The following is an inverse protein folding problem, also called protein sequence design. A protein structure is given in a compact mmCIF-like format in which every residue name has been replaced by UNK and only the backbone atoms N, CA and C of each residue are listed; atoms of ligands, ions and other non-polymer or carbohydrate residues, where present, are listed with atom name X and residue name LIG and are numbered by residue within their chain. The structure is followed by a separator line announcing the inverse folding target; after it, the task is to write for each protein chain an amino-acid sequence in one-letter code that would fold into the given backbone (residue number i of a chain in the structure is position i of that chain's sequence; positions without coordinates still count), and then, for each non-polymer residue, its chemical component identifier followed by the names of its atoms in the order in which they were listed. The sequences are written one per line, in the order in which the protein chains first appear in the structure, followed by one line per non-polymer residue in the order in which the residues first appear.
data_IF_416067687145
#
_entry.id   IF_416067687145
#
_cell.length_a   1.000
_cell.length_b   1.000
_cell.length_c   1.000
_cell.angle_alpha   90.00
_cell.angle_beta   90.00
_cell.angle_gamma   90.00
#
_symmetry.space_group_name_H-M   'P 1'
#
loop_
_entity.id
_entity.type
_entity.pdbx_description
1 polymer ?
#
# COMPACT_ATOMS: atom_id res chain seq x y z
N UNK A 1 -11.88 -1.98 -31.32
CA UNK A 1 -10.64 -2.76 -30.72
C UNK A 1 -9.90 -2.82 -29.65
N UNK A 2 -10.43 -3.89 -28.86
CA UNK A 2 -9.97 -4.70 -27.44
C UNK A 2 -8.62 -4.53 -27.73
N UNK A 3 -7.54 -4.02 -27.35
CA UNK A 3 -6.26 -4.01 -26.75
C UNK A 3 -6.31 -4.81 -26.05
N UNK A 4 -5.59 -6.44 -26.62
CA UNK A 4 -5.55 -7.93 -26.03
C UNK A 4 -3.73 -7.39 -25.36
N UNK A 5 -3.51 -6.71 -25.02
CA UNK A 5 -2.01 -6.30 -24.23
C UNK A 5 -1.85 -7.29 -23.42
N UNK A 6 -0.70 -8.31 -23.17
CA UNK A 6 -0.76 -9.41 -22.32
C UNK A 6 -1.55 -10.59 -22.17
N UNK A 7 -2.52 -10.83 -23.20
CA UNK A 7 -3.66 -11.85 -22.83
C UNK A 7 -2.88 -13.63 -22.45
N UNK A 8 -1.74 -13.58 -23.62
CA UNK A 8 -1.19 -14.73 -23.68
C UNK A 8 0.02 -14.84 -21.86
N UNK A 9 -0.15 -14.17 -21.27
CA UNK A 9 0.30 -14.28 -19.92
C UNK A 9 -0.53 -14.80 -18.85
N UNK A 10 -2.00 -14.55 -19.24
CA UNK A 10 -3.19 -14.88 -18.54
C UNK A 10 -3.79 -16.20 -19.18
N UNK A 11 -3.03 -17.04 -17.55
CA UNK A 11 -3.54 -18.59 -18.12
C UNK A 11 -5.08 -18.75 -17.41
N UNK A 12 -6.02 -18.91 -18.14
CA UNK A 12 -7.46 -19.59 -17.20
C UNK A 12 -7.05 -21.11 -16.61
N UNK A 13 -7.70 -20.80 -14.96
CA UNK A 13 -7.89 -21.70 -14.24
C UNK A 13 -8.30 -22.89 -14.24
N UNK A 14 -8.94 -23.54 -15.10
CA UNK A 14 -8.87 -24.60 -16.08
C UNK A 14 -7.78 -25.22 -16.35
N UNK A 15 -7.02 -24.85 -16.74
CA UNK A 15 -5.49 -25.04 -17.82
C UNK A 15 -4.35 -24.91 -16.51
N UNK A 16 -4.87 -24.17 -15.17
CA UNK A 16 -3.20 -24.22 -14.44
C UNK A 16 -2.39 -25.40 -13.99
N UNK A 17 -3.17 -26.73 -13.68
CA UNK A 17 -2.67 -27.74 -13.14
C UNK A 17 -1.69 -28.11 -14.57
N UNK A 18 -2.20 -28.65 -15.67
CA UNK A 18 -1.92 -28.80 -16.98
C UNK A 18 -0.18 -28.02 -17.16
N UNK A 19 -0.12 -26.39 -17.07
CA UNK A 19 0.37 -25.75 -17.26
C UNK A 19 2.04 -25.62 -16.43
N UNK A 20 1.53 -25.19 -15.55
CA UNK A 20 2.46 -25.48 -14.36
C UNK A 20 2.92 -26.83 -14.19
N UNK A 21 2.69 -27.90 -14.49
CA UNK A 21 3.31 -29.26 -14.42
C UNK A 21 4.35 -28.94 -14.85
N UNK A 22 4.10 -28.87 -15.99
CA UNK A 22 5.21 -29.15 -16.98
C UNK A 22 6.75 -27.75 -16.93
N UNK A 23 5.90 -26.58 -16.45
CA UNK A 23 7.21 -25.42 -16.14
C UNK A 23 7.97 -25.50 -15.25
N UNK A 24 7.02 -26.16 -14.29
CA UNK A 24 8.11 -26.77 -12.35
C UNK A 24 9.10 -27.85 -12.72
N UNK A 25 9.25 -28.73 -13.62
CA UNK A 25 10.71 -29.18 -14.29
C UNK A 25 11.74 -28.70 -14.37
N UNK A 26 11.65 -27.34 -14.74
CA UNK A 26 12.84 -26.61 -15.36
C UNK A 26 13.12 -25.37 -14.68
N UNK A 27 12.03 -25.27 -14.08
CA UNK A 27 12.23 -23.45 -13.27
C UNK A 27 11.60 -22.88 -11.61
N UNK A 28 12.48 -22.14 -11.03
CA UNK A 28 11.72 -22.03 -9.97
C UNK A 28 10.69 -21.21 -10.12
N UNK A 29 9.46 -21.60 -9.27
CA UNK A 29 8.09 -20.14 -9.23
C UNK A 29 7.88 -19.48 -8.05
N UNK A 30 7.84 -18.41 -8.53
CA UNK A 30 7.08 -17.35 -7.27
C UNK A 30 5.91 -17.32 -7.42
N UNK A 31 4.53 -17.31 -6.80
CA UNK A 31 3.56 -17.09 -6.67
C UNK A 31 2.95 -15.65 -5.33
N UNK A 32 2.49 -14.33 -5.65
CA UNK A 32 1.54 -13.92 -5.09
C UNK A 32 0.17 -13.50 -5.55
N UNK A 33 -0.20 -12.88 -4.30
CA UNK A 33 -1.79 -13.36 -4.48
C UNK A 33 -2.64 -12.21 -3.78
N UNK A 34 -3.65 -11.36 -4.47
CA UNK A 34 -3.89 -10.01 -4.12
C UNK A 34 -5.22 -9.58 -4.84
N UNK A 35 -5.83 -8.57 -4.03
CA UNK A 35 -6.94 -7.87 -4.85
C UNK A 35 -6.18 -7.05 -6.24
N UNK A 36 -5.16 -6.22 -6.12
CA UNK A 36 -4.73 -5.88 -7.04
C UNK A 36 -5.48 -5.07 -7.70
N UNK A 37 -6.95 -3.88 -7.03
CA UNK A 37 -7.26 -3.25 -7.93
C UNK A 37 -6.94 -1.94 -8.34
N UNK A 38 -5.80 -1.17 -7.65
CA UNK A 38 -5.21 -0.36 -8.94
C UNK A 38 -3.63 -0.70 -8.76
N UNK A 39 -2.83 -1.06 -9.03
CA UNK A 39 -1.22 -1.34 -9.01
C UNK A 39 -0.63 0.07 -9.04
N UNK A 40 0.08 0.11 -7.53
CA UNK A 40 0.89 1.27 -7.26
C UNK A 40 2.36 1.04 -7.54
N UNK A 41 3.30 1.84 -6.67
CA UNK A 41 4.70 1.69 -6.85
C UNK A 41 5.05 0.55 -5.50
N UNK A 42 4.39 0.39 -4.51
CA UNK A 42 4.33 -0.82 -3.64
C UNK A 42 4.35 -2.21 -4.19
N UNK A 43 3.29 -2.13 -5.06
CA UNK A 43 3.20 -3.67 -5.84
C UNK A 43 4.40 -3.73 -6.88
N UNK A 44 4.55 -2.85 -7.51
CA UNK A 44 6.23 -2.80 -8.69
C UNK A 44 7.20 -3.54 -7.38
N UNK A 45 7.51 -2.57 -6.11
CA UNK A 45 8.30 -3.33 -5.90
C UNK A 45 8.42 -4.90 -5.24
N UNK A 46 7.29 -5.08 -5.02
CA UNK A 46 6.97 -6.51 -4.30
C UNK A 46 6.75 -7.58 -5.27
N UNK A 47 6.99 -7.12 -6.75
CA UNK A 47 6.54 -7.85 -7.89
C UNK A 47 8.04 -7.69 -8.25
N UNK A 48 9.19 -6.22 -8.02
CA UNK A 48 10.35 -7.29 -8.69
C UNK A 48 11.20 -7.55 -7.76
N UNK A 49 11.19 -7.58 -6.31
CA UNK A 49 11.28 -8.18 -5.49
C UNK A 49 11.29 -9.71 -5.47
N UNK A 50 9.64 -10.03 -5.96
CA UNK A 50 9.64 -11.46 -5.98
C UNK A 50 10.24 -12.56 -7.33
N UNK A 51 10.42 -11.47 -8.74
CA UNK A 51 10.72 -11.67 -9.51
C UNK A 51 12.62 -12.02 -9.63
N UNK A 52 13.28 -11.20 -9.06
CA UNK A 52 14.89 -11.50 -8.08
C UNK A 52 14.74 -12.78 -8.27
N UNK A 53 14.00 -13.42 -7.31
CA UNK A 53 14.46 -14.90 -6.55
C UNK A 53 13.50 -15.91 -7.05
N UNK A 54 13.42 -15.72 -8.26
CA UNK A 54 12.06 -17.26 -9.20
C UNK A 54 12.75 -17.01 -10.56
N UNK A 55 12.82 -17.74 -11.40
CA UNK A 55 12.77 -17.61 -12.49
C UNK A 55 11.35 -17.39 -13.11
N UNK A 56 9.57 -17.72 -12.43
CA UNK A 56 8.99 -17.13 -12.98
C UNK A 56 8.17 -16.66 -11.83
N UNK A 57 7.52 -15.30 -12.26
CA UNK A 57 6.04 -14.72 -11.22
C UNK A 57 5.07 -14.81 -12.18
N UNK A 58 4.03 -15.55 -10.99
CA UNK A 58 2.54 -15.69 -11.08
C UNK A 58 2.10 -14.51 -10.26
N UNK A 59 1.21 -14.17 -10.79
CA UNK A 59 0.49 -13.44 -9.95
C UNK A 59 -1.48 -13.28 -10.20
N UNK A 60 -1.29 -14.42 -8.93
CA UNK A 60 -3.02 -13.92 -8.82
C UNK A 60 -4.03 -13.35 -8.29
N UNK A 61 -5.30 -13.39 -8.71
CA UNK A 61 -6.49 -12.25 -8.47
C UNK A 61 -7.04 -13.00 -7.70
N UNK A 62 -7.35 -12.13 -6.64
CA UNK A 62 -9.01 -12.23 -6.10
C UNK A 62 -10.23 -11.86 -7.16
N UNK A 63 -11.15 -13.29 -7.27
CA UNK A 63 -12.13 -12.47 -8.01
C UNK A 63 -12.85 -11.48 -7.47
N UNK A 64 -13.93 -10.67 -8.23
CA UNK A 64 -14.75 -9.80 -8.06
C UNK A 64 -15.81 -9.94 -6.64
N UNK A 65 -16.37 -11.34 -7.12
CA UNK A 65 -17.37 -12.06 -6.41
C UNK A 65 -17.46 -11.94 -5.11
N UNK A 66 -15.69 -12.16 -4.35
CA UNK A 66 -15.34 -12.08 -3.34
C UNK A 66 -14.57 -11.06 -2.61
N UNK A 67 -14.70 -9.97 -3.34
CA UNK A 67 -13.96 -8.47 -2.08
C UNK A 67 -15.23 -7.77 -2.04
N UNK A 68 -15.49 -7.89 -0.64
CA UNK A 68 -15.90 -6.84 0.16
C UNK A 68 -15.31 -6.08 0.82
N UNK A 69 -14.90 -4.76 0.28
CA UNK A 69 -14.18 -4.06 0.50
C UNK A 69 -14.87 -2.29 0.75
N UNK A 70 -16.28 -2.47 0.88
CA UNK A 70 -16.68 -1.00 0.73
C UNK A 70 -17.74 -1.24 -0.52
N UNK A 71 -18.40 -0.08 -0.50
CA UNK A 71 -19.48 0.39 -1.54
C UNK A 71 -18.18 0.46 -2.52
N UNK A 72 -18.52 0.10 -4.07
CA UNK A 72 -17.45 0.53 -5.34
C UNK A 72 -16.47 -0.08 -5.16
N UNK A 73 -16.30 -1.03 -4.37
CA UNK A 73 -15.07 -1.63 -4.73
C UNK A 73 -15.10 -3.69 -5.43
N UNK A 74 -14.47 -3.90 -6.15
CA UNK A 74 -13.35 -3.25 -6.35
C UNK A 74 -13.45 -2.13 -7.84
N UNK A 75 -12.80 -1.48 -8.08
CA UNK A 75 -12.86 0.00 -8.79
C UNK A 75 -12.49 -0.64 -9.96
N UNK A 76 -11.62 -1.38 -10.31
CA UNK A 76 -11.34 -1.98 -11.68
C UNK A 76 -11.97 -3.69 -11.70
N UNK A 77 -12.59 -3.64 -12.86
CA UNK A 77 -12.85 -5.60 -12.93
C UNK A 77 -12.04 -6.38 -12.82
N UNK A 78 -11.72 -7.64 -12.85
CA UNK A 78 -11.43 -8.63 -12.44
C UNK A 78 -10.00 -8.79 -14.05
N UNK A 79 -11.21 -8.71 -14.88
CA UNK A 79 -10.32 -8.60 -16.47
C UNK A 79 -9.46 -8.07 -16.60
N UNK A 80 -9.81 -6.52 -16.54
CA UNK A 80 -9.31 -5.59 -16.55
C UNK A 80 -7.94 -5.56 -15.47
N UNK A 81 -8.54 -5.62 -14.32
CA UNK A 81 -6.62 -6.16 -13.50
C UNK A 81 -5.98 -6.77 -13.96
N UNK A 82 -6.42 -8.02 -14.39
CA UNK A 82 -5.28 -9.30 -14.49
C UNK A 82 -5.03 -9.03 -16.17
N UNK A 83 -5.46 -7.91 -17.08
CA UNK A 83 -4.81 -7.42 -18.47
C UNK A 83 -3.40 -6.15 -17.64
N UNK A 84 -3.57 -5.53 -16.93
CA UNK A 84 -2.98 -4.66 -16.00
C UNK A 84 -1.77 -4.85 -15.46
N UNK A 85 -1.63 -6.20 -14.68
CA UNK A 85 -1.00 -7.00 -14.32
C UNK A 85 -0.11 -7.70 -15.79
N UNK A 86 -0.52 -8.14 -16.13
CA UNK A 86 0.12 -9.11 -17.32
C UNK A 86 0.69 -8.11 -18.36
N UNK A 87 0.20 -6.88 -18.13
CA UNK A 87 1.32 -5.46 -19.55
C UNK A 87 2.46 -5.61 -18.63
N UNK A 88 2.77 -5.55 -17.16
CA UNK A 88 3.95 -5.83 -16.61
C UNK A 88 5.34 -6.99 -16.70
N UNK A 89 6.34 -6.19 -17.04
CA UNK A 89 7.52 -6.83 -17.67
C UNK A 89 8.01 -7.76 -17.02
N UNK A 90 7.93 -7.76 -15.97
CA UNK A 90 8.28 -8.67 -14.51
C UNK A 90 7.50 -9.42 -14.04
N UNK A 91 5.87 -9.50 -14.79
CA UNK A 91 5.15 -10.40 -14.27
C UNK A 91 5.52 -11.19 -15.45
N UNK A 92 5.32 -12.73 -15.49
CA UNK A 92 5.22 -14.00 -16.41
C UNK A 92 3.88 -14.47 -16.67
N UNK A 93 3.45 -14.85 -15.71
CA UNK A 93 1.58 -15.17 -15.50
C UNK A 93 0.80 -14.26 -14.44
N UNK A 94 -0.37 -14.24 -14.93
CA UNK A 94 -1.66 -14.00 -14.68
C UNK A 94 -2.49 -15.06 -14.21
N UNK A 95 -3.13 -15.02 -13.19
CA UNK A 95 -4.62 -16.11 -13.11
C UNK A 95 -5.41 -15.41 -12.13
N UNK A 96 -6.82 -15.62 -12.66
CA UNK A 96 -7.99 -15.02 -11.92
C UNK A 96 -8.36 -16.14 -11.10
N UNK A 97 -8.62 -15.68 -9.88
CA UNK A 97 -8.66 -17.24 -8.76
C UNK A 97 -10.18 -17.29 -9.06
N UNK A 98 -10.36 -18.73 -9.10
CA UNK A 98 -12.33 -18.79 -8.80
C UNK A 98 -12.56 -19.28 -7.47
N UNK A 99 -11.75 -19.05 -6.21
CA UNK A 99 -12.10 -18.98 -4.92
C UNK A 99 -11.80 -18.26 -4.08
N UNK A 100 -12.39 -17.79 -3.14
CA UNK A 100 -12.39 -16.28 -2.43
C UNK A 100 -10.68 -16.47 -1.38
N UNK A 101 -10.27 -17.66 -1.25
CA UNK A 101 -8.59 -17.83 -0.69
C UNK A 101 -7.72 -19.00 -1.60
N UNK A 102 -6.94 -18.55 -1.96
CA UNK A 102 -5.93 -19.32 -2.83
C UNK A 102 -5.53 -20.90 -2.70
N UNK A 103 -5.95 -21.52 -1.84
CA UNK A 103 -5.54 -22.52 -0.95
C UNK A 103 -5.83 -23.48 -1.92
N UNK A 104 -6.60 -23.62 -3.02
CA UNK A 104 -6.86 -24.20 -4.15
C UNK A 104 -5.78 -24.32 -5.53
N UNK A 105 -6.08 -22.85 -5.56
CA UNK A 105 -4.45 -22.49 -6.44
C UNK A 105 -3.17 -23.06 -6.60
N UNK A 106 -2.65 -22.63 -4.98
CA UNK A 106 -1.69 -23.03 -3.91
C UNK A 106 -1.25 -24.76 -4.43
N UNK A 107 -2.04 -25.66 -4.36
CA UNK A 107 -2.39 -26.94 -4.61
C UNK A 107 -2.33 -27.45 -6.03
N UNK A 108 -2.83 -26.11 -7.30
CA UNK A 108 -3.26 -26.27 -8.68
C UNK A 108 -1.59 -25.87 -9.16
N UNK A 109 -0.43 -24.81 -8.53
CA UNK A 109 0.37 -24.06 -8.97
C UNK A 109 1.87 -24.69 -8.41
N UNK A 110 1.45 -25.08 -7.07
CA UNK A 110 2.68 -25.44 -6.13
C UNK A 110 4.12 -24.78 -6.04
N UNK A 111 3.77 -23.34 -6.03
CA UNK A 111 5.31 -22.41 -6.34
C UNK A 111 6.26 -22.80 -5.28
N UNK A 112 7.26 -22.82 -5.68
CA UNK A 112 8.57 -22.90 -4.93
C UNK A 112 8.66 -21.81 -3.54
N UNK A 113 8.04 -20.78 -3.88
CA UNK A 113 7.88 -19.54 -3.27
C UNK A 113 6.18 -18.98 -3.30
N UNK A 114 5.84 -18.98 -2.06
CA UNK A 114 4.45 -17.54 -1.98
C UNK A 114 5.14 -16.80 -1.67
N UNK A 115 4.99 -15.41 -1.75
CA UNK A 115 5.37 -14.02 -1.45
C UNK A 115 4.25 -13.40 -1.25
N UNK A 116 4.51 -12.55 0.19
CA UNK A 116 3.09 -11.61 0.77
C UNK A 116 4.26 -10.59 1.24
N UNK A 117 3.27 -9.45 1.45
CA UNK A 117 4.32 -8.13 2.15
C UNK A 117 4.29 -8.04 3.62
N UNK A 118 5.07 -7.48 4.16
CA UNK A 118 5.62 -7.59 5.51
C UNK A 118 4.59 -7.44 6.64
N UNK A 119 3.23 -6.48 6.18
CA UNK A 119 2.07 -6.28 6.57
C UNK A 119 1.44 -7.78 7.33
N UNK A 120 1.74 -8.70 6.38
CA UNK A 120 1.27 -10.00 6.84
C UNK A 120 1.82 -10.96 7.67
N UNK A 121 3.39 -10.52 7.79
CA UNK A 121 4.11 -10.94 8.91
C UNK A 121 3.71 -10.44 10.55
N UNK A 122 3.73 -9.18 10.27
CA UNK A 122 3.38 -8.42 11.84
C UNK A 122 2.05 -8.47 12.30
N UNK A 123 0.91 -8.54 11.38
CA UNK A 123 -0.18 -9.06 11.60
C UNK A 123 -0.65 -10.04 12.36
N UNK A 124 0.21 -11.28 11.85
CA UNK A 124 0.03 -12.99 12.63
C UNK A 124 -1.42 -13.15 12.06
N UNK A 125 -1.42 -13.24 10.44
CA UNK A 125 -3.46 -13.55 10.15
C UNK A 125 -3.57 -14.83 10.39
N UNK A 126 -4.73 -15.05 10.51
CA UNK A 126 -4.59 -17.02 10.41
C UNK A 126 -5.06 -17.34 8.74
N UNK A 127 -5.21 -16.75 8.22
CA UNK A 127 -5.42 -17.20 6.62
C UNK A 127 -4.05 -17.19 5.94
N UNK A 128 -3.23 -16.17 6.53
CA UNK A 128 -2.02 -16.59 6.19
C UNK A 128 -0.85 -17.57 6.73
N UNK A 129 -1.15 -18.06 7.75
CA UNK A 129 -0.40 -19.30 8.45
C UNK A 129 -1.67 -20.51 7.64
N UNK A 130 -2.74 -20.64 7.36
CA UNK A 130 -3.33 -21.55 6.43
C UNK A 130 -2.89 -21.81 5.33
N UNK A 131 -2.05 -20.48 4.48
CA UNK A 131 -1.29 -20.50 2.70
C UNK A 131 -0.33 -21.03 3.43
N UNK A 132 0.48 -20.53 4.36
CA UNK A 132 2.00 -21.16 4.44
C UNK A 132 1.83 -22.91 4.75
N UNK A 133 0.85 -23.12 5.57
CA UNK A 133 1.11 -25.00 5.89
C UNK A 133 0.40 -25.30 4.45
N UNK A 134 0.00 -25.02 3.43
CA UNK A 134 -0.24 -25.32 1.90
C UNK A 134 1.15 -24.99 1.31
N UNK A 135 1.44 -24.11 1.67
CA UNK A 135 2.60 -23.97 0.63
C UNK A 135 4.09 -25.12 1.06
N UNK A 136 3.93 -24.91 2.62
CA UNK A 136 4.82 -26.00 2.87
C UNK A 136 4.74 -27.34 2.40
N UNK A 137 3.31 -28.08 2.79
CA UNK A 137 3.34 -29.13 2.41
C UNK A 137 3.70 -29.28 1.16
N UNK A 138 3.07 -28.42 0.05
CA UNK A 138 3.56 -28.43 -1.09
C UNK A 138 4.96 -28.79 -1.67
N UNK A 139 6.14 -28.40 -0.72
CA UNK A 139 7.77 -28.42 -1.00
C UNK A 139 8.07 -27.30 -0.88
N UNK A 140 7.33 -26.03 -1.10
CA UNK A 140 7.74 -24.56 -1.36
C UNK A 140 7.97 -23.96 0.01
N UNK A 141 8.24 -22.40 0.21
CA UNK A 141 8.66 -22.06 0.91
C UNK A 141 7.79 -20.13 0.82
N UNK A 142 6.80 -19.96 2.27
CA UNK A 142 6.28 -18.77 2.03
C UNK A 142 7.56 -17.52 2.62
N UNK A 143 7.39 -16.54 2.48
CA UNK A 143 8.70 -15.34 2.02
C UNK A 143 7.78 -14.04 2.16
N UNK A 144 8.26 -12.95 2.67
CA UNK A 144 7.96 -11.58 3.00
C UNK A 144 8.73 -10.69 2.20
N UNK A 145 8.18 -9.82 1.45
CA UNK A 145 9.04 -8.90 0.98
C UNK A 145 9.71 -7.83 1.53
N UNK A 146 10.46 -6.96 1.57
CA UNK A 146 10.70 -5.74 2.78
C UNK A 146 9.23 -5.06 2.49
N UNK A 147 8.67 -4.78 3.42
CA UNK A 147 7.22 -3.54 3.09
C UNK A 147 8.20 -2.20 3.41
N UNK A 148 9.01 -1.75 2.42
CA UNK A 148 8.60 -0.61 2.42
C UNK A 148 7.20 0.11 2.11
N UNK A 149 6.81 0.69 3.23
CA UNK A 149 5.51 1.83 3.12
C UNK A 149 4.54 0.79 2.55
N UNK A 150 3.34 1.10 3.62
CA UNK A 150 1.68 0.19 2.75
C UNK A 150 1.26 1.33 2.50
N UNK A 151 1.87 1.49 1.19
CA UNK A 151 0.53 2.33 0.01
C UNK A 151 -1.04 1.07 -0.26
N UNK A 152 -1.64 1.19 0.24
CA UNK A 152 -2.97 0.12 0.00
C UNK A 152 -3.53 0.91 -1.43
N UNK A 153 -4.00 0.63 -2.05
CA UNK A 153 -4.29 0.71 -3.33
C UNK A 153 -6.53 0.92 -2.29
N UNK A 154 -6.56 0.63 -1.20
CA UNK A 154 -7.23 1.18 -0.57
C UNK A 154 -7.43 2.40 0.85
N UNK A 155 -6.23 3.01 0.99
CA UNK A 155 -5.50 3.96 1.64
C UNK A 155 -5.46 5.40 0.20
N UNK A 156 -5.12 4.38 -1.48
CA UNK A 156 -4.96 5.51 -2.27
C UNK A 156 -6.33 5.99 -2.77
N UNK A 157 -7.10 5.56 -3.03
CA UNK A 157 -9.04 5.44 -2.91
C UNK A 157 -9.69 5.92 -1.89
N UNK A 158 -9.79 6.14 -0.63
CA UNK A 158 -9.96 6.38 0.19
C UNK A 158 -9.40 8.21 0.77
N UNK A 159 -8.44 8.19 0.56
CA UNK A 159 -7.45 9.29 0.57
C UNK A 159 -7.13 9.61 -0.93
N UNK A 160 -7.81 10.81 -0.98
CA UNK A 160 -7.38 11.60 -1.84
C UNK A 160 -6.25 12.09 -2.36
N UNK A 161 -5.23 12.45 -1.42
CA UNK A 161 -4.03 12.65 -1.64
C UNK A 161 -3.19 11.03 -1.56
N UNK A 162 -2.11 10.76 -2.61
CA UNK A 162 -1.16 10.08 -2.54
C UNK A 162 0.03 10.22 -1.46
N UNK A 163 0.77 10.19 -0.47
CA UNK A 163 1.28 10.09 0.40
C UNK A 163 2.38 9.84 -0.44
N UNK A 164 3.18 10.88 -0.88
CA UNK A 164 4.58 10.21 -1.61
C UNK A 164 5.63 10.57 -0.46
N UNK A 165 5.36 11.10 0.97
CA UNK A 165 6.71 12.05 1.43
C UNK A 165 7.51 11.31 1.69
N UNK A 166 7.73 9.82 2.15
CA UNK A 166 8.81 9.18 2.24
C UNK A 166 9.60 8.70 0.85
N UNK A 167 8.44 8.70 -0.63
CA UNK A 167 9.69 8.36 -2.01
C UNK A 167 10.28 9.62 -2.02
N UNK A 168 10.07 10.71 -1.80
CA UNK A 168 10.39 12.10 -1.98
C UNK A 168 11.92 12.41 -0.75
N UNK A 169 11.41 11.84 0.97
CA UNK A 169 12.76 11.94 1.38
C UNK A 169 14.00 11.09 0.97
N UNK A 170 13.22 9.77 0.48
CA UNK A 170 14.22 8.65 -0.19
C UNK A 170 15.16 9.15 -0.86
N UNK A 171 14.38 9.83 -1.85
CA UNK A 171 14.83 10.17 -3.09
C UNK A 171 15.52 11.56 -3.28
N UNK A 172 15.42 12.68 -1.82
CA UNK A 172 16.47 13.26 -1.53
C UNK A 172 17.52 12.79 -0.67
N UNK A 173 17.58 11.69 0.18
CA UNK A 173 18.36 11.30 0.47
C UNK A 173 19.32 10.96 -0.39
N UNK A 174 19.05 10.12 -1.30
CA UNK A 174 20.03 9.04 -2.62
C UNK A 174 20.79 10.35 -3.59
N UNK A 175 19.96 11.35 -3.51
CA UNK A 175 20.64 12.84 -3.87
C UNK A 175 21.47 13.19 -3.48
N UNK A 176 21.24 13.67 -2.38
CA UNK A 176 22.52 14.22 -0.97
C UNK A 176 23.48 13.13 -0.51
N UNK A 177 23.32 11.75 -0.65
CA UNK A 177 24.26 10.79 -0.57
C UNK A 177 24.15 10.56 1.04
N UNK A 178 22.94 10.97 1.42
CA UNK A 178 23.07 11.14 3.15
C UNK A 178 22.08 9.86 3.48
N UNK A 179 22.95 9.20 4.56
CA UNK A 179 21.88 7.75 4.97
C UNK A 179 21.13 7.73 6.01
N UNK A 180 20.09 7.02 6.38
CA UNK A 180 19.78 6.87 7.76
C UNK A 180 20.30 7.41 9.07
N UNK A 181 21.66 6.60 8.93
CA UNK A 181 22.48 6.80 10.65
C UNK A 181 23.10 8.38 10.39
N UNK A 182 23.08 8.90 9.64
CA UNK A 182 23.35 10.17 9.52
C UNK A 182 22.09 10.88 9.69
N UNK A 183 20.93 10.54 9.11
CA UNK A 183 20.20 11.33 10.14
C UNK A 183 19.32 11.38 11.46
N UNK A 184 19.96 10.22 11.99
CA UNK A 184 19.76 10.04 13.29
C UNK A 184 21.02 10.54 13.93
N UNK A 185 22.59 10.61 13.39
CA UNK A 185 23.34 11.27 14.35
C UNK A 185 23.05 12.94 14.57
N UNK A 186 22.33 13.56 13.34
CA UNK A 186 21.90 14.63 13.27
C UNK A 186 20.69 14.72 14.57
N UNK A 187 19.64 14.19 14.43
CA UNK A 187 18.78 13.97 15.29
C UNK A 187 19.06 14.10 16.85
N UNK A 188 20.21 13.19 17.00
CA UNK A 188 20.50 13.21 18.64
C UNK A 188 21.48 14.15 18.78
N UNK A 189 22.08 14.86 17.91
CA UNK A 189 23.14 16.47 18.22
C UNK A 189 21.77 17.42 18.57
N UNK A 190 20.70 17.35 18.53
CA UNK A 190 19.68 17.99 18.84
C UNK A 190 18.85 18.41 19.83
N UNK A 191 19.19 17.00 20.52
CA UNK A 191 18.28 16.73 21.99
C UNK A 191 19.09 17.75 23.06
N UNK A 192 20.45 18.57 23.14
CA UNK A 192 20.36 19.39 23.63
C UNK A 192 20.50 20.79 23.02
N UNK A 193 19.72 21.09 21.98
CA UNK A 193 19.76 22.16 21.20
C UNK A 193 18.40 23.46 22.38
N UNK A 194 18.71 24.52 22.53
CA UNK A 194 17.63 25.16 23.26
C UNK A 194 16.87 26.30 22.01
N UNK A 195 15.65 25.68 21.70
CA UNK A 195 14.74 26.70 20.86
C UNK A 195 14.59 28.11 21.60
N UNK A 196 14.06 29.09 20.95
CA UNK A 196 13.09 30.15 21.61
C UNK A 196 12.62 30.44 20.58
N UNK A 197 10.96 30.57 20.23
CA UNK A 197 10.28 30.66 19.47
C UNK A 197 9.44 32.04 19.79
N UNK A 198 9.41 33.19 18.93
CA UNK A 198 8.90 34.46 19.14
C UNK A 198 7.73 34.26 17.75
N UNK A 199 6.45 35.24 18.55
CA UNK A 199 5.40 34.65 17.62
C UNK A 199 4.08 34.65 18.52
N UNK A 200 2.99 34.48 17.89
CA UNK A 200 1.39 34.85 18.03
C UNK A 200 1.28 33.18 17.90
N UNK A 201 0.65 32.44 18.91
CA UNK A 201 -0.20 31.28 18.97
C UNK A 201 -1.17 31.55 18.32
N UNK A 202 -1.51 30.73 17.32
CA UNK A 202 -2.90 30.80 16.66
C UNK A 202 -3.70 29.20 16.86
N UNK A 203 -4.73 29.61 17.22
CA UNK A 203 -5.60 28.35 17.36
C UNK A 203 -7.20 28.12 16.04
N UNK A 204 -6.53 27.26 15.10
CA UNK A 204 -7.68 27.18 13.71
C UNK A 204 -8.59 26.05 14.26
N UNK A 205 -10.14 26.49 14.31
CA UNK A 205 -11.26 26.20 14.08
C UNK A 205 -11.62 25.57 12.84
N UNK A 206 -11.92 24.34 12.71
CA UNK A 206 -12.52 23.67 11.53
C UNK A 206 -13.67 23.03 12.12
N UNK A 207 -15.18 23.47 11.12
CA UNK A 207 -16.39 23.08 11.54
C UNK A 207 -16.43 22.12 10.08
N UNK A 208 -16.73 21.26 10.71
CA UNK A 208 -17.40 19.93 9.45
C UNK A 208 -19.09 20.04 9.64
N UNK A 209 -19.58 20.55 8.44
CA UNK A 209 -20.59 20.57 8.36
C UNK A 209 -21.34 20.07 7.34
N UNK A 210 -22.83 19.92 7.57
CA UNK A 210 -23.36 19.06 6.49
C UNK A 210 -24.87 20.13 5.72
N UNK A 211 -24.77 20.14 4.55
CA UNK A 211 -25.39 20.74 4.09
C UNK A 211 -27.22 20.72 3.72
N UNK A 212 -27.86 21.00 4.91
CA UNK A 212 -29.94 20.82 4.96
C UNK A 212 -30.77 21.26 4.01
N UNK A 213 -30.46 22.01 3.29
CA UNK A 213 -31.26 22.41 2.21
C UNK A 213 -30.93 23.33 1.16
N UNK A 214 -31.31 22.97 0.11
CA UNK A 214 -30.70 23.84 -0.97
C UNK A 214 -31.43 25.76 -0.89
N UNK A 215 -30.72 26.18 -2.06
CA UNK A 215 -31.11 27.70 -1.91
C UNK A 215 -32.38 28.66 -2.26
N UNK A 216 -33.18 28.76 -0.78
CA UNK A 216 -34.39 28.68 -0.59
C UNK A 216 -34.24 30.42 -1.38
N UNK A 217 -35.39 31.36 -0.29
CA UNK A 217 -35.48 32.66 -1.12
C UNK A 217 -34.25 33.81 -1.10
N UNK A 218 -33.04 33.23 -0.52
CA UNK A 218 -32.07 34.18 -0.46
C UNK A 218 -30.83 33.14 -0.76
N UNK A 219 -29.88 33.56 -1.20
CA UNK A 219 -28.87 33.20 -1.89
C UNK A 219 -28.14 32.39 -0.82
N UNK A 220 -28.04 32.03 0.47
CA UNK A 220 -27.49 31.13 1.30
C UNK A 220 -27.61 29.81 1.46
N UNK A 221 -26.70 29.12 1.52
CA UNK A 221 -26.75 27.45 1.81
C UNK A 221 -26.71 27.36 3.12
N UNK A 222 -27.81 26.56 3.86
CA UNK A 222 -28.55 25.65 5.07
C UNK A 222 -27.27 24.74 5.33
N UNK A 223 -26.66 25.15 6.45
CA UNK A 223 -26.08 23.91 7.11
C UNK A 223 -25.75 23.80 8.45
N UNK A 224 -25.77 22.29 8.78
CA UNK A 224 -25.82 21.95 10.01
C UNK A 224 -24.46 21.75 10.46
N UNK A 225 -24.09 22.33 11.74
CA UNK A 225 -22.81 22.02 12.18
C UNK A 225 -22.20 20.36 12.67
N UNK A 226 -21.48 19.35 12.24
CA UNK A 226 -21.31 18.51 12.92
C UNK A 226 -20.12 17.90 13.98
N UNK A 227 -19.25 18.51 13.72
CA UNK A 227 -18.26 18.26 14.77
C UNK A 227 -17.47 20.14 14.63
N UNK A 228 -16.56 20.04 15.64
CA UNK A 228 -15.53 21.12 15.39
C UNK A 228 -14.02 20.24 15.38
N UNK A 229 -13.22 20.88 15.34
CA UNK A 229 -12.02 20.13 15.52
C UNK A 229 -10.72 21.50 15.64
N UNK A 230 -10.06 21.49 16.80
CA UNK A 230 -9.06 22.57 16.85
C UNK A 230 -7.51 22.24 16.48
N UNK A 231 -7.00 23.37 15.82
CA UNK A 231 -5.32 23.08 15.44
C UNK A 231 -4.82 24.08 15.89
N UNK A 232 -3.12 23.50 16.18
CA UNK A 232 -2.41 24.64 16.82
C UNK A 232 -1.93 25.04 15.57
N UNK A 233 -1.87 26.46 15.42
CA UNK A 233 -1.21 27.19 14.24
C UNK A 233 -0.10 27.99 14.91
N UNK A 234 0.48 29.19 14.12
CA UNK A 234 1.40 30.08 14.61
C UNK A 234 2.49 29.29 15.32
N UNK A 235 2.71 30.44 15.94
CA UNK A 235 4.20 30.17 16.78
C UNK A 235 3.99 28.42 17.86
N UNK A 236 2.52 28.08 18.21
CA UNK A 236 2.52 27.06 18.98
C UNK A 236 2.62 25.83 17.93
N UNK A 237 2.19 25.65 16.54
CA UNK A 237 2.69 24.55 15.93
C UNK A 237 3.72 24.32 15.31
N UNK A 238 4.93 25.38 15.68
CA UNK A 238 6.50 25.56 15.15
C UNK A 238 6.98 24.79 16.94
N UNK A 239 6.31 25.44 17.64
CA UNK A 239 7.47 25.06 18.89
C UNK A 239 6.86 23.26 19.31
N UNK A 240 5.43 22.93 18.87
CA UNK A 240 5.03 21.43 18.46
C UNK A 240 6.34 20.85 17.72
N UNK A 241 6.59 21.31 16.85
CA UNK A 241 7.38 20.46 15.65
C UNK A 241 9.11 20.08 16.38
N UNK A 242 9.40 21.49 16.68
CA UNK A 242 10.53 21.46 17.88
C UNK A 242 10.90 20.36 18.85
N UNK A 243 9.32 20.40 19.63
CA UNK A 243 9.33 19.55 21.02
C UNK A 243 9.83 18.31 20.44
N UNK A 244 9.77 17.91 19.02
CA UNK A 244 10.22 16.38 18.85
C UNK A 244 11.49 16.35 18.70
N UNK A 245 12.30 17.29 18.42
CA UNK A 245 13.78 17.03 18.56
C UNK A 245 14.39 17.57 19.84
N UNK A 246 13.76 18.47 20.68
CA UNK A 246 14.16 18.95 21.96
C UNK A 246 13.33 19.33 23.02
N UNK A 247 13.95 19.13 24.15
CA UNK A 247 13.01 19.00 24.90
C UNK A 247 13.11 20.61 25.14
N UNK A 248 13.95 21.16 24.88
CA UNK A 248 14.37 23.06 25.68
C UNK A 248 13.55 23.86 24.32
N UNK A 249 12.55 23.77 24.50
CA UNK A 249 11.57 24.76 23.83
C UNK A 249 10.49 25.92 24.05
N UNK A 250 11.55 26.82 24.09
CA UNK A 250 10.21 28.16 24.83
C UNK A 250 9.92 28.72 23.59
N UNK A 251 8.26 29.21 24.04
CA UNK A 251 7.71 30.33 23.16
C UNK A 251 7.24 31.55 23.81
N UNK A 252 7.49 32.56 23.42
CA UNK A 252 6.94 34.04 23.78
C UNK A 252 6.26 34.53 22.75
N UNK A 253 5.40 35.47 23.19
CA UNK A 253 4.17 36.24 22.00
C UNK A 253 4.35 37.53 22.96
N UNK A 254 4.35 38.50 21.98
CA UNK A 254 3.94 39.97 22.36
C UNK A 254 2.64 39.91 22.80
N UNK A 255 2.41 40.83 24.18
CA UNK A 255 1.20 40.83 24.50
C UNK A 255 -0.27 42.05 24.18
#
# INVERSE_FOLDING_TARGET
MAYNFGSHKIIQYSNVRKFFSKIKKKKNIIQCHGVFDLVHPGHIRHFAHCRSRADILVVSLTPDKFIKKGNYRPFIPENMRASNLAALEMVDFVIIDENRFPYKLLNLVKPNYFAKGMEYFIQKNPLTEKEKKIVEKNGGKMIFSPGDFVMSSTKIINDTKLDLRYEKLKALMDVEKIDFKDLKKILHSLDKAKVHIIGDTIIDTNHHCEAIGGLHKTPTLSIAKKRSQDYLGGAAIVAAHFKSFTKNVRVSQEK
#
